data_IF_695816118889
#
_entry.id   IF_695816118889
#
_cell.length_a   1.000
_cell.length_b   1.000
_cell.length_c   1.000
_cell.angle_alpha   90.00
_cell.angle_beta   90.00
_cell.angle_gamma   90.00
#
_symmetry.space_group_name_H-M   'P 1'
#
loop_
_entity.id
_entity.type
_entity.pdbx_description
1 polymer ?
#
# COMPACT_ATOMS: atom_id res chain seq x y z
N UNK A 1 16.01 -12.62 7.57
CA UNK A 1 15.35 -13.47 8.58
C UNK A 1 14.08 -13.54 7.54
N UNK A 2 13.97 -14.95 6.82
CA UNK A 2 13.37 -15.36 6.06
C UNK A 2 13.05 -16.90 6.25
N UNK A 3 13.35 -17.04 7.55
CA UNK A 3 13.60 -18.97 7.82
C UNK A 3 12.32 -19.19 8.54
N UNK A 4 11.67 -18.22 9.10
CA UNK A 4 10.66 -18.81 9.69
C UNK A 4 9.42 -19.36 9.14
N UNK A 5 9.08 -19.04 8.14
CA UNK A 5 7.86 -19.63 7.30
C UNK A 5 7.82 -21.34 6.40
N UNK A 6 8.47 -21.82 6.83
CA UNK A 6 8.47 -22.94 6.05
C UNK A 6 7.53 -24.32 6.69
N UNK A 7 6.41 -23.40 7.48
CA UNK A 7 5.75 -24.53 8.58
C UNK A 7 4.35 -24.58 7.71
N UNK A 8 4.34 -23.51 7.20
CA UNK A 8 2.79 -22.67 7.00
C UNK A 8 2.23 -23.87 5.45
N UNK A 9 1.67 -24.39 5.65
CA UNK A 9 0.37 -24.80 4.00
C UNK A 9 0.06 -23.65 3.01
N UNK A 10 0.53 -23.63 1.82
CA UNK A 10 0.44 -22.71 1.04
C UNK A 10 -0.84 -22.74 0.66
N UNK A 11 -2.09 -21.63 1.40
CA UNK A 11 -3.45 -21.59 1.47
C UNK A 11 -4.02 -21.29 -0.14
N UNK A 12 -3.53 -21.91 -0.84
CA UNK A 12 -4.01 -21.33 -2.31
C UNK A 12 -5.50 -21.44 -2.51
N UNK A 13 -5.75 -22.30 -1.86
CA UNK A 13 -7.19 -22.55 -1.50
C UNK A 13 -8.34 -20.76 -1.40
N UNK A 14 -8.68 -20.13 -1.90
CA UNK A 14 -9.44 -19.23 -2.14
C UNK A 14 -8.80 -17.76 -1.68
N UNK A 15 -7.80 -17.54 -2.78
CA UNK A 15 -6.84 -16.06 -2.41
C UNK A 15 -6.73 -15.98 -1.49
N UNK A 16 -6.50 -16.43 -0.16
CA UNK A 16 -5.88 -15.70 0.90
C UNK A 16 -5.08 -15.96 1.16
N UNK A 17 -4.22 -14.78 1.58
CA UNK A 17 -2.30 -15.35 2.12
C UNK A 17 -2.03 -15.72 3.20
N UNK A 18 -1.49 -16.80 3.95
CA UNK A 18 -0.81 -17.32 5.16
C UNK A 18 -0.32 -16.08 6.32
N UNK A 19 -0.52 -15.92 7.23
CA UNK A 19 0.59 -15.42 8.08
C UNK A 19 2.00 -14.64 7.39
N UNK A 20 2.61 -15.75 7.27
CA UNK A 20 4.11 -15.18 6.47
C UNK A 20 4.08 -14.92 5.54
N UNK A 21 3.13 -14.93 4.76
CA UNK A 21 2.65 -14.16 3.31
C UNK A 21 2.06 -12.84 3.57
N UNK A 22 1.55 -12.41 4.07
CA UNK A 22 1.24 -10.78 4.56
C UNK A 22 2.02 -10.49 4.82
N UNK A 23 3.29 -10.99 6.38
CA UNK A 23 4.37 -10.53 6.62
C UNK A 23 5.41 -10.01 5.35
N UNK A 24 5.31 -10.94 4.78
CA UNK A 24 6.19 -10.71 3.60
C UNK A 24 5.85 -9.56 2.53
N UNK A 25 4.03 -9.49 2.37
CA UNK A 25 4.08 -8.45 1.54
C UNK A 25 3.93 -6.86 2.56
N UNK A 26 3.95 -7.19 3.65
CA UNK A 26 3.96 -5.80 4.25
C UNK A 26 4.89 -5.39 4.62
N UNK A 27 6.16 -6.07 4.33
CA UNK A 27 6.96 -5.66 4.65
C UNK A 27 8.30 -5.20 3.54
N UNK A 28 7.26 -5.77 2.18
CA UNK A 28 7.32 -5.37 1.10
C UNK A 28 7.00 -3.50 0.70
N UNK A 29 5.77 -3.66 1.04
CA UNK A 29 5.08 -2.59 0.78
C UNK A 29 5.78 -1.44 1.91
N UNK A 30 6.61 -1.41 3.33
CA UNK A 30 7.00 -0.70 4.26
C UNK A 30 8.43 -0.73 2.66
N UNK A 31 9.62 -1.36 2.83
CA UNK A 31 10.14 -0.90 1.85
C UNK A 31 9.78 -0.32 0.98
N UNK A 32 9.24 -0.21 0.48
CA UNK A 32 8.61 0.53 -1.16
C UNK A 32 8.63 1.98 -0.88
N UNK A 33 7.62 2.06 -0.08
CA UNK A 33 7.30 3.36 0.49
C UNK A 33 8.31 4.19 1.20
N UNK A 34 9.37 3.66 2.09
CA UNK A 34 10.63 3.71 2.65
C UNK A 34 11.72 4.83 1.39
N UNK A 35 11.73 3.89 0.01
CA UNK A 35 11.98 4.04 -1.19
C UNK A 35 11.76 5.05 -1.66
N UNK A 36 10.52 5.29 -1.81
CA UNK A 36 9.74 6.74 -2.04
C UNK A 36 10.17 7.59 -1.20
N UNK A 37 9.33 7.68 0.21
CA UNK A 37 10.19 8.74 0.93
C UNK A 37 11.52 9.43 0.97
N UNK A 38 12.36 8.65 0.51
CA UNK A 38 14.06 8.81 0.45
C UNK A 38 13.81 9.65 -0.60
N UNK A 39 13.34 9.30 -1.49
CA UNK A 39 13.08 10.61 -2.91
C UNK A 39 12.16 11.54 -3.00
N UNK A 40 11.96 11.40 -1.53
CA UNK A 40 10.60 13.12 -1.57
C UNK A 40 9.58 12.76 -2.00
N UNK A 41 8.69 11.79 -2.22
CA UNK A 41 7.71 11.53 -3.10
C UNK A 41 6.99 10.50 -1.96
N UNK A 42 5.31 11.12 -1.80
CA UNK A 42 4.56 10.37 -1.05
C UNK A 42 3.55 9.59 -1.92
N UNK A 43 3.37 8.33 -1.95
CA UNK A 43 2.30 7.81 -2.82
C UNK A 43 0.56 8.48 -3.18
N UNK A 44 0.10 8.81 -1.58
CA UNK A 44 -1.10 9.61 -1.80
C UNK A 44 -2.21 8.48 -1.99
N UNK A 45 -1.95 7.49 -2.51
CA UNK A 45 -3.38 6.70 -2.59
C UNK A 45 -2.82 5.22 -2.54
N UNK A 46 -2.51 4.78 -1.18
CA UNK A 46 -2.27 3.15 -1.11
C UNK A 46 -3.56 2.86 -0.72
N UNK A 47 -3.59 1.48 -1.32
CA UNK A 47 -4.78 0.22 -1.28
C UNK A 47 -4.21 -0.54 -1.94
N UNK A 48 -5.17 -2.02 -1.80
CA UNK A 48 -4.58 -2.80 -2.27
C UNK A 48 -4.88 -3.51 -3.53
N UNK A 49 -5.47 -2.55 -4.06
CA UNK A 49 -5.49 -2.30 -5.86
C UNK A 49 -4.40 -1.90 -6.41
N UNK A 50 -3.63 -1.23 -5.70
CA UNK A 50 -2.09 -0.32 -6.21
C UNK A 50 -1.17 -0.88 -5.98
N UNK A 51 -0.84 -2.37 -4.83
CA UNK A 51 -0.49 -3.29 -4.71
C UNK A 51 0.35 -4.47 -5.42
N UNK A 52 1.25 -4.28 -6.39
CA UNK A 52 1.50 -5.83 -7.21
C UNK A 52 1.80 -6.70 -6.56
N UNK A 53 1.49 -7.90 -6.70
CA UNK A 53 2.50 -9.40 -6.09
C UNK A 53 2.26 -10.20 -7.27
N UNK A 54 3.64 -11.12 -7.29
CA UNK A 54 3.77 -11.84 -7.96
C UNK A 54 2.79 -12.89 -8.34
N UNK A 55 2.34 -13.70 -9.33
CA UNK A 55 1.59 -14.67 -9.68
C UNK A 55 1.17 -15.68 -9.27
N UNK A 56 -0.24 -15.55 -8.71
CA UNK A 56 -1.14 -16.76 -7.54
C UNK A 56 -0.10 -17.86 -7.58
N UNK A 57 0.39 -18.67 -9.09
CA UNK A 57 1.40 -19.60 -8.71
C UNK A 57 2.68 -19.67 -8.13
N UNK A 58 3.15 -18.55 -7.67
CA UNK A 58 4.55 -18.78 -6.80
C UNK A 58 4.02 -17.91 -5.36
N UNK A 59 4.29 -18.59 -4.37
CA UNK A 59 4.44 -18.11 -3.10
C UNK A 59 5.11 -16.35 -2.96
N UNK A 60 5.04 -15.62 -2.57
CA UNK A 60 5.30 -14.66 -1.84
C UNK A 60 6.73 -14.88 -1.19
N UNK A 61 7.74 -15.58 -1.52
CA UNK A 61 8.76 -15.63 -0.68
C UNK A 61 9.68 -14.60 -0.63
N UNK A 62 9.52 -13.86 -0.92
CA UNK A 62 10.45 -12.39 -1.06
C UNK A 62 9.68 -10.85 -0.96
N UNK A 63 10.32 -10.47 0.66
CA UNK A 63 10.14 -9.07 0.14
C UNK A 63 10.05 -7.94 -1.07
N UNK A 64 11.33 -8.58 -1.79
CA UNK A 64 11.74 -8.00 -3.17
C UNK A 64 10.60 -7.68 -4.32
N UNK A 65 9.65 -9.29 -4.15
CA UNK A 65 8.89 -9.38 -5.36
C UNK A 65 7.38 -7.99 -5.16
N UNK A 66 7.20 -7.60 -4.24
CA UNK A 66 6.03 -6.15 -3.81
C UNK A 66 6.51 -5.33 -4.45
N UNK A 67 5.59 -4.97 -5.60
CA UNK A 67 5.93 -3.42 -6.39
C UNK A 67 4.71 -2.39 -5.90
N UNK A 68 4.87 -0.81 -5.80
CA UNK A 68 3.85 -0.56 -5.94
C UNK A 68 3.18 0.65 -7.22
N UNK A 69 2.15 0.81 -7.52
CA UNK A 69 1.50 1.36 -8.55
C UNK A 69 0.67 2.26 -8.40
N UNK A 70 0.33 2.91 -9.77
CA UNK A 70 -0.89 4.27 -9.60
C UNK A 70 -0.17 5.42 -8.84
N UNK A 71 0.44 6.08 -9.71
CA UNK A 71 1.63 7.39 -8.39
C UNK A 71 0.80 9.17 -8.95
N UNK A 72 -0.65 8.86 -9.44
CA UNK A 72 -1.31 9.66 -9.85
C UNK A 72 -2.02 10.55 -9.00
N UNK A 73 -1.92 10.09 -7.53
CA UNK A 73 -2.07 10.79 -6.56
C UNK A 73 -0.82 11.21 -5.55
N UNK A 74 0.18 11.02 -6.18
CA UNK A 74 1.76 10.95 -5.53
C UNK A 74 2.18 12.69 -5.51
N UNK A 75 2.67 12.80 -4.48
CA UNK A 75 3.29 14.01 -4.13
C UNK A 75 4.40 14.44 -3.37
N UNK A 76 5.04 15.84 -3.56
CA UNK A 76 6.37 15.74 -2.83
C UNK A 76 6.14 15.51 -1.65
N UNK A 77 7.17 14.81 -0.41
CA UNK A 77 6.50 14.94 0.96
C UNK A 77 6.96 16.65 1.91
N UNK A 78 5.90 16.51 2.73
CA UNK A 78 5.94 17.66 2.97
C UNK A 78 5.76 19.03 2.48
N UNK A 79 4.96 18.78 1.26
CA UNK A 79 4.45 19.63 0.83
C UNK A 79 2.56 19.22 0.51
N UNK A 80 1.68 20.62 0.56
CA UNK A 80 0.28 20.49 1.00
C UNK A 80 0.14 20.66 -0.43
N UNK A 81 -0.46 19.49 -1.53
CA UNK A 81 -0.10 19.38 -2.97
C UNK A 81 -1.96 19.84 -2.43
N UNK A 82 -2.94 21.36 -3.07
CA UNK A 82 -3.86 21.42 -3.32
C UNK A 82 -4.71 21.20 -3.92
N UNK A 83 -4.48 19.84 -4.52
CA UNK A 83 -4.78 19.08 -5.56
C UNK A 83 -6.52 18.51 -4.72
N UNK A 84 -7.30 18.54 -5.42
CA UNK A 84 -8.40 17.45 -5.47
C UNK A 84 -8.18 16.37 -5.05
N UNK A 85 -9.09 15.56 -3.71
CA UNK A 85 -9.15 13.99 -3.39
C UNK A 85 -8.65 13.30 -4.50
N UNK A 86 -7.64 13.36 -5.00
CA UNK A 86 -6.72 11.64 -5.82
C UNK A 86 -6.95 10.42 -5.15
N UNK A 87 -7.10 10.61 -3.47
CA UNK A 87 -7.09 9.78 -2.65
C UNK A 87 -8.53 8.47 -2.06
N UNK A 88 -8.16 7.20 -2.49
CA UNK A 88 -9.16 6.48 -2.52
C UNK A 88 -9.93 6.78 -0.51
N UNK A 89 -11.03 7.00 -0.39
CA UNK A 89 -11.80 7.68 1.05
C UNK A 89 -11.42 6.57 1.97
N UNK A 90 -11.27 5.03 1.62
CA UNK A 90 -11.48 4.07 2.85
C UNK A 90 -9.59 3.78 3.37
N UNK A 91 -8.85 4.15 2.23
CA UNK A 91 -7.50 4.21 2.60
C UNK A 91 -6.80 5.64 3.00
N UNK A 92 -7.47 6.52 2.61
CA UNK A 92 -7.21 7.93 3.01
C UNK A 92 -6.59 8.26 4.56
N UNK A 93 -5.16 8.53 4.98
CA UNK A 93 -5.17 9.16 6.51
C UNK A 93 -6.68 9.95 6.93
N UNK A 94 -6.18 10.42 8.50
CA UNK A 94 -7.24 11.00 9.07
C UNK A 94 -6.97 12.81 8.17
N UNK A 95 -5.24 13.06 7.94
CA UNK A 95 -5.49 14.05 7.84
C UNK A 95 -5.44 14.43 6.05
N UNK A 96 -5.14 13.54 5.39
CA UNK A 96 -5.58 13.96 4.25
C UNK A 96 -7.17 13.69 3.78
N UNK A 97 -7.83 12.89 4.52
CA UNK A 97 -9.46 12.88 4.26
C UNK A 97 -9.64 14.43 4.70
N UNK A 98 -9.13 15.07 6.02
CA UNK A 98 -9.49 16.55 6.33
C UNK A 98 -8.59 17.81 5.30
N UNK A 99 -7.65 17.57 4.71
CA UNK A 99 -7.47 18.44 3.85
C UNK A 99 -7.53 18.80 2.68
N UNK A 100 -8.99 17.58 2.02
CA UNK A 100 -9.19 17.56 0.87
C UNK A 100 -10.76 18.25 0.85
N UNK A 101 -11.03 19.21 0.14
CA UNK A 101 -12.19 20.39 -0.52
C UNK A 101 -13.41 19.53 -0.35
N UNK A 102 -13.39 18.40 -0.95
CA UNK A 102 -14.72 17.91 -1.30
C UNK A 102 -15.20 16.60 -0.64
N UNK A 103 -14.43 15.99 0.57
CA UNK A 103 -14.61 15.20 1.52
C UNK A 103 -15.27 16.42 2.98
N UNK A 104 -14.04 17.26 3.32
CA UNK A 104 -14.44 18.56 3.76
C UNK A 104 -15.93 18.81 4.10
N UNK A 105 -16.16 19.12 2.59
CA UNK A 105 -17.94 19.84 2.49
C UNK A 105 -19.07 18.85 3.12
N UNK A 106 -18.59 17.49 3.08
CA UNK A 106 -19.48 16.60 3.71
C UNK A 106 -19.48 16.21 4.57
N UNK A 107 -19.66 16.69 5.66
CA UNK A 107 -19.86 16.13 7.33
C UNK A 107 -20.32 14.84 7.48
N UNK A 108 -20.72 14.23 8.60
CA UNK A 108 -21.23 12.90 8.41
C UNK A 108 -23.13 12.89 7.98
N UNK A 109 -22.89 11.72 7.83
CA UNK A 109 -24.13 11.60 8.00
C UNK A 109 -25.15 11.14 9.05
#
# INVERSE_FOLDING_TARGET
AAADCAGETPSTVGGRLTECECRNVMAGIAAALSLCHARGVAHGDLKPENVLLPAVSAPVASVMSVRLCDFTAACPVGVRSGRECAASAEYAAPEAARACRLCAATGPR
#
